data_IF_258019342115
#
_entry.id   IF_258019342115
#
_cell.length_a   1.000
_cell.length_b   1.000
_cell.length_c   1.000
_cell.angle_alpha   90.00
_cell.angle_beta   90.00
_cell.angle_gamma   90.00
#
_symmetry.space_group_name_H-M   'P 1'
#
loop_
_entity.id
_entity.type
_entity.pdbx_description
1 polymer ?
#
# COMPACT_ATOMS: atom_id res chain seq x y z
N UNK A 1 -13.70 45.95 34.50
CA UNK A 1 -14.67 46.64 34.14
C UNK A 1 -14.25 47.62 32.83
N UNK A 2 -14.11 46.95 31.47
CA UNK A 2 -14.40 46.74 29.97
C UNK A 2 -15.60 46.44 29.33
N UNK A 3 -16.74 46.57 29.20
CA UNK A 3 -17.55 45.72 28.30
C UNK A 3 -17.05 45.37 26.60
N UNK A 4 -17.04 44.04 26.33
CA UNK A 4 -17.33 43.72 25.21
C UNK A 4 -18.10 43.67 24.42
N UNK A 5 -19.01 44.05 23.07
CA UNK A 5 -20.35 44.58 22.72
C UNK A 5 -21.18 43.47 22.31
N UNK A 6 -22.19 42.26 22.64
CA UNK A 6 -23.14 41.42 22.27
C UNK A 6 -23.30 41.38 20.62
N UNK A 7 -23.25 40.65 19.48
CA UNK A 7 -23.38 40.39 18.78
C UNK A 7 -25.06 40.58 18.14
N UNK A 8 -25.92 40.66 17.14
CA UNK A 8 -26.92 41.03 17.14
C UNK A 8 -27.93 39.76 16.83
N UNK A 9 -28.90 39.85 17.53
CA UNK A 9 -30.29 38.77 17.53
C UNK A 9 -30.70 38.17 16.36
N UNK A 10 -29.97 38.33 15.00
CA UNK A 10 -30.63 37.84 13.77
C UNK A 10 -30.16 36.77 13.48
N UNK A 11 -28.73 36.22 13.78
CA UNK A 11 -28.15 35.33 13.17
C UNK A 11 -28.41 33.62 13.55
N UNK A 12 -28.89 33.59 14.50
CA UNK A 12 -29.16 32.22 15.50
C UNK A 12 -30.90 31.60 15.23
N UNK A 13 -31.53 32.33 14.10
CA UNK A 13 -32.39 31.63 13.46
C UNK A 13 -33.11 30.64 12.57
N UNK A 14 -31.63 30.32 11.83
CA UNK A 14 -31.47 29.25 10.89
C UNK A 14 -31.08 28.15 11.28
N UNK A 15 -30.62 27.49 12.88
CA UNK A 15 -30.43 26.57 12.76
C UNK A 15 -30.83 25.69 13.90
N UNK A 16 -32.11 26.51 13.94
CA UNK A 16 -32.86 25.38 15.53
C UNK A 16 -33.99 24.77 15.00
N UNK A 17 -34.40 24.82 13.45
CA UNK A 17 -35.43 23.99 12.50
C UNK A 17 -35.88 22.47 13.00
N UNK A 18 -34.73 21.76 13.37
CA UNK A 18 -34.78 20.80 13.74
C UNK A 18 -35.83 20.05 15.31
N UNK A 19 -35.94 20.73 16.29
CA UNK A 19 -37.40 20.73 17.12
C UNK A 19 -38.75 21.08 17.04
N UNK A 20 -39.33 20.00 16.77
CA UNK A 20 -41.38 20.14 16.40
C UNK A 20 -41.75 21.03 17.42
N UNK A 21 -40.80 21.84 18.83
CA UNK A 21 -41.95 21.81 19.71
C UNK A 21 -41.07 23.12 20.34
N UNK A 22 -40.47 23.82 20.07
CA UNK A 22 -39.78 25.35 20.38
C UNK A 22 -40.45 25.96 21.09
N UNK A 23 -41.47 25.92 20.40
CA UNK A 23 -42.33 27.26 20.52
C UNK A 23 -43.25 26.63 22.44
N UNK A 24 -43.38 25.37 22.58
CA UNK A 24 -43.94 25.58 23.76
C UNK A 24 -42.54 25.31 24.91
N UNK A 25 -41.92 25.99 25.02
CA UNK A 25 -40.50 25.77 26.17
C UNK A 25 -40.76 27.51 26.70
N UNK A 26 -40.41 27.16 28.06
CA UNK A 26 -40.49 28.42 29.06
C UNK A 26 -39.03 29.33 28.57
N UNK A 27 -39.43 30.54 28.71
CA UNK A 27 -38.42 31.31 28.01
C UNK A 27 -37.09 31.33 29.12
N UNK A 28 -37.22 30.62 30.66
CA UNK A 28 -36.12 29.34 31.11
C UNK A 28 -35.34 28.54 30.41
N UNK A 29 -36.07 27.68 30.46
CA UNK A 29 -35.38 26.45 29.71
C UNK A 29 -34.89 27.26 28.62
N UNK A 30 -35.38 28.06 27.35
CA UNK A 30 -34.98 28.55 26.14
C UNK A 30 -33.42 29.18 26.66
N UNK A 31 -33.44 30.12 27.84
CA UNK A 31 -31.76 30.09 28.11
C UNK A 31 -30.74 28.87 28.68
N UNK A 32 -30.98 28.18 29.11
CA UNK A 32 -30.25 27.33 29.66
C UNK A 32 -29.60 26.35 28.09
N UNK A 33 -30.53 26.05 27.42
CA UNK A 33 -30.14 25.40 26.17
C UNK A 33 -29.36 26.55 25.22
N UNK A 34 -29.65 27.89 25.12
CA UNK A 34 -28.54 28.29 24.46
C UNK A 34 -27.39 28.84 25.00
N UNK A 35 -27.50 28.50 26.57
CA UNK A 35 -25.74 28.77 27.60
C UNK A 35 -25.04 27.52 27.16
N UNK A 36 -25.81 25.74 27.02
CA UNK A 36 -25.27 25.23 27.17
C UNK A 36 -24.37 25.05 25.76
N UNK A 37 -25.09 25.45 24.53
CA UNK A 37 -25.12 25.17 23.59
C UNK A 37 -23.66 26.19 23.06
N UNK A 38 -23.13 27.55 23.50
CA UNK A 38 -22.20 28.29 23.67
C UNK A 38 -21.34 28.06 24.21
N UNK A 39 -21.04 27.24 25.19
CA UNK A 39 -20.17 26.97 26.12
C UNK A 39 -19.31 25.44 25.19
N UNK A 40 -20.73 25.06 24.43
CA UNK A 40 -19.65 23.47 23.69
C UNK A 40 -19.04 23.95 22.56
N UNK A 41 -19.76 24.81 21.86
CA UNK A 41 -18.85 25.81 20.88
C UNK A 41 -17.53 26.70 21.36
N UNK A 42 -17.57 27.28 22.48
CA UNK A 42 -16.14 27.91 22.99
C UNK A 42 -15.20 26.57 23.20
N UNK A 43 -15.77 25.27 23.74
CA UNK A 43 -15.02 24.22 23.92
C UNK A 43 -14.57 23.60 23.03
N UNK A 44 -15.20 23.27 21.72
CA UNK A 44 -14.79 22.52 20.95
C UNK A 44 -13.79 23.43 19.77
N UNK A 45 -13.94 24.66 20.11
CA UNK A 45 -13.07 25.41 19.44
C UNK A 45 -11.65 25.76 19.55
N UNK A 46 -11.41 25.94 20.90
CA UNK A 46 -10.59 26.26 22.11
C UNK A 46 -9.78 24.45 22.07
N UNK A 47 -10.12 23.04 21.98
CA UNK A 47 -9.91 22.19 21.69
C UNK A 47 -9.49 21.56 20.04
N UNK A 48 -9.80 22.10 19.33
CA UNK A 48 -9.51 22.25 17.78
C UNK A 48 -7.93 23.02 17.78
N UNK A 49 -7.55 24.25 18.17
CA UNK A 49 -6.58 25.29 17.91
C UNK A 49 -5.45 24.35 18.26
N UNK A 50 -5.73 24.22 20.33
CA UNK A 50 -4.42 23.16 20.90
C UNK A 50 -4.26 21.85 20.59
N UNK A 51 -5.58 21.34 19.77
CA UNK A 51 -5.14 19.57 19.30
C UNK A 51 -3.96 19.99 18.16
N UNK A 52 -4.48 20.79 17.00
CA UNK A 52 -3.48 21.18 15.95
C UNK A 52 -2.17 21.53 16.25
N UNK A 53 -1.84 22.33 17.47
CA UNK A 53 -0.94 22.87 17.73
C UNK A 53 -0.02 21.71 18.02
N UNK A 54 -0.49 20.85 19.59
CA UNK A 54 0.17 19.73 20.01
C UNK A 54 0.33 18.90 19.40
N UNK A 55 -0.84 18.36 17.92
CA UNK A 55 0.07 17.49 17.03
C UNK A 55 1.48 18.04 16.17
N UNK A 56 1.37 19.13 15.69
CA UNK A 56 2.12 19.76 15.10
C UNK A 56 3.53 19.46 15.79
N UNK A 57 3.96 19.78 17.35
CA UNK A 57 4.75 20.15 18.10
C UNK A 57 4.99 18.36 18.34
N UNK A 58 4.02 17.39 18.60
CA UNK A 58 4.48 15.87 18.51
C UNK A 58 5.24 15.32 17.02
N UNK A 59 4.70 15.66 16.32
CA UNK A 59 5.58 15.59 14.69
C UNK A 59 6.79 15.94 14.64
N UNK A 60 6.88 17.33 15.12
CA UNK A 60 8.36 18.00 15.39
C UNK A 60 9.10 17.19 16.30
N UNK A 61 8.80 16.42 17.34
CA UNK A 61 9.91 16.53 18.30
C UNK A 61 10.22 15.21 18.11
N UNK A 62 9.76 14.34 17.02
CA UNK A 62 9.65 12.65 17.52
C UNK A 62 10.90 12.64 16.10
N UNK A 63 11.17 13.47 15.23
CA UNK A 63 12.17 13.14 14.01
C UNK A 63 13.58 13.25 14.46
N UNK A 64 14.44 12.56 15.07
CA UNK A 64 16.15 12.63 14.46
C UNK A 64 16.08 12.55 13.09
N UNK A 65 16.35 13.42 12.12
CA UNK A 65 16.91 13.70 10.99
C UNK A 65 16.58 12.80 9.80
N UNK A 66 15.80 12.54 9.30
CA UNK A 66 15.23 11.32 8.60
C UNK A 66 16.16 11.35 7.01
N UNK A 67 17.73 10.40 7.20
CA UNK A 67 17.90 10.42 6.26
C UNK A 67 17.07 10.26 4.98
N UNK A 68 17.07 10.79 3.67
CA UNK A 68 15.99 10.62 2.69
C UNK A 68 16.54 9.36 2.22
N UNK A 69 16.24 8.14 1.92
CA UNK A 69 16.53 6.96 1.35
C UNK A 69 16.94 7.51 -0.19
N UNK A 70 18.71 6.94 -0.45
CA UNK A 70 18.72 6.67 -1.45
C UNK A 70 19.20 6.24 -2.14
N UNK A 71 18.40 4.56 -1.56
CA UNK A 71 17.98 3.74 -2.25
C UNK A 71 17.48 3.68 -3.27
N UNK A 72 17.10 4.19 -3.92
CA UNK A 72 15.78 4.29 -5.37
C UNK A 72 16.58 5.06 -6.26
N UNK A 73 17.54 5.23 -7.26
CA UNK A 73 17.67 5.74 -8.35
C UNK A 73 17.87 5.40 -9.31
N UNK A 74 17.31 6.69 -10.53
CA UNK A 74 17.06 6.46 -12.12
C UNK A 74 18.61 7.10 -12.66
N UNK A 75 18.97 6.08 -13.21
CA UNK A 75 20.34 6.03 -13.74
C UNK A 75 21.12 7.65 -14.38
N UNK A 76 21.71 8.54 -13.92
CA UNK A 76 22.48 9.21 -14.60
C UNK A 76 24.25 8.82 -14.12
N UNK A 77 25.07 8.80 -15.12
CA UNK A 77 26.42 8.28 -15.77
C UNK A 77 27.27 8.34 -14.63
N UNK A 78 27.65 8.80 -13.95
CA UNK A 78 28.38 8.56 -12.92
C UNK A 78 28.08 7.94 -11.64
N UNK A 79 28.90 7.24 -10.92
CA UNK A 79 28.23 6.71 -9.50
C UNK A 79 29.44 7.05 -8.33
N UNK A 80 28.75 7.87 -7.42
CA UNK A 80 29.60 8.11 -6.16
C UNK A 80 29.62 6.99 -5.12
N UNK A 81 30.66 6.77 -4.09
CA UNK A 81 30.13 6.16 -2.92
C UNK A 81 28.88 5.96 -2.22
N UNK A 82 28.10 6.58 -2.05
CA UNK A 82 26.22 6.81 -1.95
C UNK A 82 25.36 5.92 -3.04
N UNK A 83 26.15 6.40 -4.38
CA UNK A 83 25.38 6.00 -5.37
C UNK A 83 25.77 3.74 -5.65
N UNK A 84 27.09 3.51 -5.08
CA UNK A 84 27.24 2.24 -4.95
C UNK A 84 26.13 1.58 -4.38
N UNK A 85 25.26 2.37 -2.79
CA UNK A 85 24.58 1.66 -1.90
C UNK A 85 23.09 2.07 -2.44
N UNK A 86 23.03 2.02 -3.28
CA UNK A 86 21.99 2.69 -3.91
C UNK A 86 21.14 1.52 -4.97
N UNK A 87 19.88 1.11 -4.70
CA UNK A 87 18.97 0.10 -5.84
C UNK A 87 18.94 0.82 -7.21
N UNK A 88 19.53 0.58 -8.03
CA UNK A 88 18.82 0.81 -9.78
C UNK A 88 17.36 0.06 -9.30
N UNK A 89 16.06 0.48 -9.66
CA UNK A 89 15.12 0.09 -9.65
C UNK A 89 15.23 -0.74 -11.16
N UNK A 90 15.86 -0.02 -12.24
CA UNK A 90 15.43 -0.34 -13.48
C UNK A 90 16.52 -2.05 -13.61
N UNK A 91 17.62 -1.87 -13.26
CA UNK A 91 18.62 -3.35 -13.05
C UNK A 91 18.20 -4.13 -12.37
N UNK A 92 17.58 -3.84 -11.10
CA UNK A 92 16.88 -4.63 -9.89
C UNK A 92 15.29 -4.94 -11.09
N UNK A 93 14.83 -4.66 -11.75
CA UNK A 93 13.79 -4.86 -12.32
C UNK A 93 14.27 -6.97 -13.12
N UNK A 94 15.35 -6.47 -13.50
CA UNK A 94 15.62 -7.79 -14.04
C UNK A 94 16.59 -9.09 -13.82
N UNK A 95 16.12 -8.73 -12.13
CA UNK A 95 17.06 -9.99 -11.39
C UNK A 95 16.09 -10.92 -11.27
N UNK A 96 16.97 -12.02 -11.13
CA UNK A 96 16.44 -13.72 -10.40
C UNK A 96 16.13 -13.53 -8.91
N UNK A 97 16.09 -14.39 -8.45
CA UNK A 97 15.86 -15.09 -7.35
C UNK A 97 16.60 -14.68 -6.57
N UNK A 98 17.79 -15.32 -6.83
CA UNK A 98 18.75 -15.39 -5.60
C UNK A 98 20.08 -13.85 -6.18
N UNK A 99 19.62 -13.48 -6.93
CA UNK A 99 20.31 -11.66 -6.70
C UNK A 99 19.39 -10.74 -5.84
N UNK A 100 17.32 -11.40 -5.62
CA UNK A 100 16.92 -10.38 -4.81
C UNK A 100 17.15 -11.40 -3.52
N UNK A 101 17.59 -12.11 -3.03
CA UNK A 101 18.00 -12.81 -1.82
C UNK A 101 19.24 -12.74 -1.38
N UNK A 102 20.12 -12.38 -2.39
CA UNK A 102 21.43 -11.63 -1.88
C UNK A 102 20.73 -10.13 -1.36
N UNK A 103 19.99 -9.50 -2.25
CA UNK A 103 20.43 -8.21 -1.97
C UNK A 103 19.10 -7.74 -0.70
N UNK A 104 18.07 -8.82 -0.14
CA UNK A 104 17.35 -8.65 1.03
C UNK A 104 18.28 -8.71 2.39
N UNK A 105 19.26 -9.91 2.06
CA UNK A 105 20.45 -9.91 3.16
C UNK A 105 21.13 -9.27 3.63
N UNK A 106 21.98 -8.85 2.04
CA UNK A 106 23.05 -7.19 2.46
C UNK A 106 22.26 -6.44 2.83
N UNK A 107 21.10 -5.86 2.93
CA UNK A 107 19.89 -4.91 3.42
C UNK A 107 19.86 -4.97 4.42
N UNK A 108 19.40 -6.16 5.25
CA UNK A 108 19.26 -6.59 6.88
C UNK A 108 20.45 -6.61 7.31
N UNK A 109 21.81 -6.87 6.62
CA UNK A 109 23.16 -6.80 7.36
C UNK A 109 23.58 -5.14 8.00
N UNK A 110 22.71 -4.03 7.10
CA UNK A 110 23.77 -2.93 7.19
C UNK A 110 22.58 -2.17 6.38
N UNK A 111 21.37 -1.67 7.21
CA UNK A 111 20.21 -0.95 6.63
C UNK A 111 20.32 0.42 7.03
N UNK A 112 21.37 1.56 7.70
CA UNK A 112 21.90 2.39 7.39
C UNK A 112 22.85 2.22 5.88
N UNK A 113 23.07 2.04 4.90
CA UNK A 113 23.60 1.93 4.19
C UNK A 113 22.51 2.09 2.85
N UNK A 114 21.07 2.05 2.93
CA UNK A 114 20.39 1.90 2.51
C UNK A 114 19.50 3.31 2.97
N UNK A 115 19.95 4.18 3.91
CA UNK A 115 18.75 5.33 4.55
C UNK A 115 17.96 4.67 5.68
N UNK A 116 18.35 3.78 5.54
CA UNK A 116 17.86 3.27 7.44
C UNK A 116 17.88 3.41 8.24
N UNK A 117 17.86 4.41 9.05
CA UNK A 117 18.99 4.96 10.17
C UNK A 117 18.47 3.97 11.42
N UNK A 118 16.85 3.90 11.65
CA UNK A 118 16.82 3.32 12.60
C UNK A 118 17.06 1.62 12.98
N UNK A 119 17.95 1.45 14.43
CA UNK A 119 18.80 0.62 14.02
C UNK A 119 17.56 -0.89 14.87
N UNK A 120 16.06 -0.50 15.10
CA UNK A 120 15.31 -1.26 16.18
C UNK A 120 14.25 -1.64 14.34
N UNK A 121 14.50 -1.00 13.31
CA UNK A 121 14.29 -2.13 12.42
C UNK A 121 15.29 -3.13 11.33
N UNK A 122 16.33 -3.17 11.37
CA UNK A 122 17.41 -4.18 11.56
C UNK A 122 16.96 -5.85 11.80
N UNK A 123 16.52 -5.79 13.18
CA UNK A 123 16.31 -7.17 13.09
C UNK A 123 15.24 -7.92 12.14
N UNK A 124 13.75 -6.57 12.05
CA UNK A 124 12.86 -6.63 11.20
C UNK A 124 13.26 -7.12 10.07
N UNK A 125 14.02 -6.49 9.40
CA UNK A 125 14.25 -6.98 7.69
C UNK A 125 15.12 -8.08 7.55
N UNK A 126 16.21 -8.66 8.68
CA UNK A 126 16.59 -9.92 8.86
C UNK A 126 15.60 -11.32 8.58
N UNK A 127 14.54 -11.21 9.87
CA UNK A 127 13.56 -11.49 10.27
C UNK A 127 12.75 -12.07 8.77
N UNK A 128 12.16 -10.55 7.70
CA UNK A 128 10.89 -10.89 6.91
C UNK A 128 11.95 -11.52 5.72
N UNK A 129 13.56 -11.20 5.30
CA UNK A 129 14.83 -11.76 4.57
C UNK A 129 14.66 -13.23 4.36
N UNK A 130 14.64 -13.47 6.25
CA UNK A 130 14.29 -15.28 6.47
C UNK A 130 13.13 -15.80 5.95
N UNK A 131 12.33 -15.06 5.87
CA UNK A 131 10.86 -15.78 6.04
C UNK A 131 10.67 -15.55 4.14
N UNK A 132 11.40 -14.46 3.28
CA UNK A 132 10.88 -14.40 1.95
C UNK A 132 12.27 -15.95 1.72
N UNK A 133 12.94 -16.19 1.85
CA UNK A 133 13.99 -17.15 0.70
C UNK A 133 13.15 -18.13 1.75
N UNK A 134 13.02 -18.76 3.03
CA UNK A 134 11.79 -19.99 3.16
C UNK A 134 11.11 -19.75 2.68
N UNK A 135 10.26 -18.90 2.05
CA UNK A 135 8.99 -19.21 1.28
C UNK A 135 9.23 -19.54 0.09
N UNK A 136 10.26 -18.82 -0.32
CA UNK A 136 10.29 -18.55 -1.79
C UNK A 136 11.13 -20.09 -2.65
N UNK A 137 10.03 -20.05 -3.59
CA UNK A 137 10.78 -22.04 -4.40
C UNK A 137 12.29 -21.00 -4.66
N UNK A 138 13.06 -22.86 -5.00
CA UNK A 138 12.80 -23.90 -4.80
C UNK A 138 12.85 -24.42 -3.27
N UNK A 139 13.58 -23.51 -2.41
CA UNK A 139 13.32 -23.67 -0.76
C UNK A 139 12.43 -24.09 0.05
N UNK A 140 11.01 -23.16 -0.57
CA UNK A 140 10.14 -23.81 -0.02
C UNK A 140 9.42 -25.28 0.22
N UNK A 141 10.56 -25.65 1.01
CA UNK A 141 9.99 -26.73 1.27
C UNK A 141 8.70 -27.01 2.36
N UNK A 142 8.33 -26.46 2.60
CA UNK A 142 7.12 -26.47 4.15
C UNK A 142 5.72 -26.15 2.50
N UNK A 143 5.89 -25.72 1.42
CA UNK A 143 4.45 -25.45 0.32
C UNK A 143 5.14 -26.03 -0.84
N UNK A 144 5.86 -26.71 -1.38
CA UNK A 144 6.32 -27.77 -2.01
C UNK A 144 5.59 -28.95 -1.71
N UNK A 145 4.50 -29.59 -2.51
CA UNK A 145 3.74 -30.47 -1.98
C UNK A 145 4.78 -31.73 -2.24
N UNK A 146 5.51 -31.64 -3.26
CA UNK A 146 7.06 -32.87 -3.25
C UNK A 146 6.14 -34.00 -3.57
N UNK A 147 4.75 -34.27 -3.82
CA UNK A 147 4.03 -35.22 -3.54
C UNK A 147 3.70 -35.76 -2.21
N UNK A 148 3.58 -35.26 -1.51
CA UNK A 148 2.54 -35.36 -0.68
C UNK A 148 1.34 -34.47 0.09
N UNK A 149 0.44 -35.49 0.01
CA UNK A 149 -0.89 -34.94 -0.15
C UNK A 149 -1.33 -33.72 1.06
N UNK A 150 -0.85 -33.96 1.96
CA UNK A 150 -0.95 -33.47 3.35
C UNK A 150 -0.74 -31.49 3.07
N UNK A 151 0.41 -31.60 2.02
CA UNK A 151 0.85 -30.19 1.84
C UNK A 151 0.48 -29.92 0.25
N UNK A 152 -1.19 -30.38 -0.63
CA UNK A 152 -1.01 -29.71 -1.91
C UNK A 152 -2.87 -29.37 -1.46
N UNK A 153 -2.64 -28.11 -2.24
CA UNK A 153 -1.67 -27.96 -3.59
C UNK A 153 -0.30 -27.26 -2.86
N UNK A 154 0.08 -27.17 -4.34
CA UNK A 154 1.68 -26.25 -3.86
C UNK A 154 1.41 -24.69 -4.10
N UNK A 155 1.40 -23.95 -2.88
CA UNK A 155 1.08 -22.57 -3.03
C UNK A 155 1.65 -22.02 -1.87
N UNK A 156 2.24 -20.92 -1.91
CA UNK A 156 3.44 -19.86 -1.08
C UNK A 156 2.69 -19.48 0.32
N UNK A 157 1.33 -19.47 0.55
CA UNK A 157 1.03 -19.23 1.77
C UNK A 157 1.22 -20.13 2.87
N UNK A 158 1.67 -19.27 3.96
CA UNK A 158 1.90 -20.06 5.38
C UNK A 158 0.61 -21.34 5.83
N UNK A 159 1.17 -22.20 6.25
CA UNK A 159 -0.57 -23.30 6.37
C UNK A 159 0.02 -24.53 7.19
N UNK A 160 -0.70 -24.82 7.68
CA UNK A 160 -0.46 -26.23 8.94
C UNK A 160 -1.74 -27.29 8.66
N UNK A 161 -1.14 -28.50 8.21
CA UNK A 161 -2.21 -29.70 7.98
C UNK A 161 -2.76 -29.94 9.45
N UNK A 162 -4.34 -29.85 9.20
CA UNK A 162 -4.98 -30.31 10.18
C UNK A 162 -5.28 -31.81 9.98
N UNK A 163 -4.88 -32.47 11.25
CA UNK A 163 -4.80 -33.52 11.44
C UNK A 163 -5.95 -34.35 11.05
N UNK A 164 -5.93 -35.56 10.45
CA UNK A 164 -7.41 -36.66 9.99
C UNK A 164 -8.63 -35.40 9.01
N UNK A 165 -8.37 -34.27 8.72
CA UNK A 165 -8.69 -33.98 7.62
C UNK A 165 -8.81 -34.88 6.19
N UNK A 166 -10.52 -35.26 6.22
CA UNK A 166 -10.49 -36.12 4.56
C UNK A 166 -11.17 -35.53 3.55
N UNK A 167 -10.25 -35.76 2.45
CA UNK A 167 -11.31 -35.45 0.80
C UNK A 167 -12.95 -36.32 0.95
N UNK A 168 -13.45 -35.18 0.60
CA UNK A 168 -15.22 -35.70 0.21
C UNK A 168 -16.01 -36.05 1.69
N UNK A 169 -15.64 -36.22 2.94
CA UNK A 169 -16.02 -35.89 4.00
C UNK A 169 -16.31 -34.53 4.96
N UNK A 170 -15.05 -34.07 4.72
CA UNK A 170 -14.72 -32.86 5.87
C UNK A 170 -14.53 -31.68 4.71
N UNK A 171 -15.84 -31.31 3.59
CA UNK A 171 -15.51 -30.16 2.68
C UNK A 171 -16.59 -28.95 3.17
N UNK A 172 -17.16 -28.95 4.29
CA UNK A 172 -17.13 -27.94 5.58
C UNK A 172 -16.34 -27.27 6.32
N UNK A 173 -15.34 -28.18 6.48
CA UNK A 173 -13.64 -27.43 7.58
C UNK A 173 -13.16 -27.37 6.37
N UNK A 174 -11.54 -26.91 6.97
CA UNK A 174 -10.20 -26.64 6.28
C UNK A 174 -9.58 -27.44 6.61
N UNK A 175 -9.02 -27.79 5.20
CA UNK A 175 -7.54 -29.19 5.47
C UNK A 175 -6.61 -28.25 5.80
N UNK A 176 -6.69 -27.00 6.11
CA UNK A 176 -5.25 -26.23 6.58
C UNK A 176 -6.18 -25.13 7.62
N UNK A 177 -5.40 -24.70 8.72
CA UNK A 177 -4.92 -24.04 9.95
C UNK A 177 -4.50 -22.65 8.85
N UNK A 178 -4.57 -21.14 9.06
CA UNK A 178 -4.07 -20.51 9.06
C UNK A 178 -2.65 -20.23 9.93
N UNK A 179 -1.41 -20.09 9.07
CA UNK A 179 -0.21 -19.88 9.87
C UNK A 179 0.35 -18.69 9.74
N UNK A 180 -0.14 -17.68 9.83
CA UNK A 180 0.80 -16.06 9.77
C UNK A 180 1.82 -15.97 10.35
N UNK A 181 2.76 -15.28 9.53
CA UNK A 181 3.78 -14.60 10.47
C UNK A 181 3.37 -12.85 11.44
N UNK A 182 3.80 -13.36 12.44
CA UNK A 182 3.35 -11.96 13.06
C UNK A 182 4.97 -11.06 13.19
N UNK A 183 4.97 -10.07 12.36
CA UNK A 183 5.89 -9.33 12.24
C UNK A 183 5.77 -8.11 13.72
N UNK A 184 6.29 -8.02 15.11
CA UNK A 184 5.76 -7.34 15.80
C UNK A 184 5.87 -5.65 15.20
N UNK A 185 4.97 -4.89 15.76
CA UNK A 185 4.88 -3.38 15.67
C UNK A 185 4.54 -3.08 17.02
N UNK A 186 4.11 -1.93 17.76
CA UNK A 186 3.99 -1.03 18.68
C UNK A 186 2.45 -1.34 19.05
N UNK A 187 1.65 -2.20 18.61
CA UNK A 187 0.22 -1.91 18.30
C UNK A 187 -0.76 -3.62 17.92
N UNK A 188 0.34 -4.92 18.05
CA UNK A 188 -0.39 -5.61 17.99
C UNK A 188 0.08 -6.84 17.08
N UNK A 189 1.11 -5.51 16.21
CA UNK A 189 2.03 -7.00 15.07
C UNK A 189 1.07 -6.65 13.72
N UNK A 190 1.62 -6.85 12.84
CA UNK A 190 0.80 -7.57 11.33
C UNK A 190 1.08 -9.27 11.05
N UNK A 191 -0.27 -9.32 11.12
CA UNK A 191 -0.31 -10.78 10.35
C UNK A 191 0.19 -10.85 9.15
N UNK A 192 1.35 -11.36 8.43
CA UNK A 192 1.59 -11.83 7.12
C UNK A 192 1.60 -13.20 6.75
N UNK A 193 1.10 -13.67 5.34
CA UNK A 193 0.55 -14.56 5.01
C UNK A 193 1.59 -15.44 3.95
N UNK A 194 2.46 -14.52 3.08
CA UNK A 194 2.88 -14.54 2.28
C UNK A 194 4.26 -14.00 1.63
N UNK A 195 5.02 -14.54 1.08
CA UNK A 195 6.26 -13.94 1.00
C UNK A 195 5.87 -12.37 -0.07
N UNK A 196 4.75 -12.53 -0.88
CA UNK A 196 4.26 -11.21 -1.13
C UNK A 196 3.94 -10.18 -0.15
N UNK A 197 3.37 -10.48 1.03
CA UNK A 197 3.26 -9.46 2.08
C UNK A 197 4.42 -9.32 2.79
N UNK A 198 5.52 -9.97 3.03
CA UNK A 198 6.64 -9.76 3.44
C UNK A 198 7.23 -9.18 2.62
N UNK A 199 7.43 -9.10 1.49
CA UNK A 199 8.44 -8.36 0.43
C UNK A 199 7.94 -6.75 0.48
N UNK A 200 6.77 -6.78 0.64
CA UNK A 200 5.57 -5.02 0.43
C UNK A 200 6.20 -4.47 1.73
N UNK A 201 6.07 -4.89 3.09
CA UNK A 201 6.68 -4.66 4.47
C UNK A 201 8.26 -4.49 4.35
N UNK A 202 8.89 -4.98 4.01
CA UNK A 202 10.42 -5.61 3.44
C UNK A 202 10.75 -3.89 3.12
N UNK A 203 10.70 -3.71 1.33
CA UNK A 203 10.70 -2.47 1.12
C UNK A 203 10.09 -1.32 1.18
N UNK A 204 8.91 -1.41 2.16
CA UNK A 204 8.38 -0.34 3.07
C UNK A 204 9.14 -0.08 4.33
N UNK A 205 10.07 -0.72 4.79
CA UNK A 205 10.68 -0.34 5.86
C UNK A 205 12.01 0.13 5.80
N UNK A 206 12.58 0.37 4.34
CA UNK A 206 13.81 0.89 3.78
C UNK A 206 13.14 2.31 4.35
N UNK A 207 12.33 3.23 4.21
CA UNK A 207 12.29 4.46 4.82
C UNK A 207 11.20 4.79 3.63
N UNK A 208 11.13 6.51 3.73
CA UNK A 208 10.54 7.31 3.49
C UNK A 208 11.39 7.49 2.16
N UNK A 209 10.40 7.76 0.78
CA UNK A 209 11.08 8.24 -0.09
C UNK A 209 11.21 9.96 -0.15
N UNK A 210 12.57 10.77 -1.00
CA UNK A 210 12.46 11.71 -1.23
C UNK A 210 11.72 12.93 -0.57
N UNK A 211 11.07 13.00 0.26
CA UNK A 211 9.57 14.09 0.34
C UNK A 211 10.21 15.44 -0.82
N UNK A 212 8.69 15.22 -1.39
CA UNK A 212 8.52 16.28 -2.67
C UNK A 212 9.46 16.26 -3.71
N UNK A 213 9.93 15.26 -3.68
CA UNK A 213 10.59 15.16 -5.21
C UNK A 213 10.67 13.44 -5.86
N UNK A 214 9.79 12.35 -5.02
CA UNK A 214 9.42 11.36 -5.46
C UNK A 214 7.63 11.52 -6.13
N UNK A 215 7.19 10.77 -7.33
CA UNK A 215 5.95 10.96 -7.61
C UNK A 215 5.91 9.59 -8.50
N UNK A 216 4.43 9.53 -8.95
CA UNK A 216 4.10 8.25 -9.50
C UNK A 216 5.11 7.87 -10.55
N UNK A 217 5.47 8.64 -11.18
CA UNK A 217 6.29 8.40 -12.44
C UNK A 217 8.07 7.91 -12.43
N UNK A 218 8.67 9.05 -11.37
CA UNK A 218 9.40 8.63 -11.28
C UNK A 218 10.19 7.58 -10.18
N UNK A 219 9.33 7.14 -9.45
CA UNK A 219 9.69 6.29 -8.00
C UNK A 219 8.50 5.35 -8.07
N UNK A 220 7.38 5.74 -7.63
CA UNK A 220 6.28 4.98 -7.32
C UNK A 220 5.93 3.67 -7.68
N UNK A 221 5.65 3.90 -9.45
CA UNK A 221 5.37 3.23 -10.83
C UNK A 221 6.83 2.35 -11.10
N UNK A 222 7.56 2.54 -10.99
CA UNK A 222 8.70 1.88 -11.50
C UNK A 222 8.95 1.08 -10.14
N UNK A 223 9.06 1.16 -8.73
CA UNK A 223 8.93 0.41 -7.53
C UNK A 223 8.16 -0.76 -7.41
N UNK A 224 6.97 0.20 -8.15
CA UNK A 224 5.62 -1.07 -7.92
C UNK A 224 5.93 -2.34 -9.08
N UNK A 225 6.52 -1.81 -10.29
CA UNK A 225 6.41 -2.87 -11.54
C UNK A 225 7.56 -3.77 -10.92
N UNK A 226 8.46 -3.19 -10.43
CA UNK A 226 10.03 -3.77 -9.93
C UNK A 226 9.59 -5.08 -8.45
N UNK A 227 8.61 -4.36 -7.68
CA UNK A 227 8.03 -5.69 -6.69
C UNK A 227 7.41 -6.69 -7.04
N UNK A 228 6.14 -6.04 -8.35
CA UNK A 228 5.64 -7.14 -8.93
C UNK A 228 6.41 -8.47 -9.49
N UNK A 229 7.57 -7.53 -10.20
CA UNK A 229 8.30 -8.72 -10.71
C UNK A 229 9.49 -9.89 -10.13
N UNK A 230 9.53 -8.85 -9.03
CA UNK A 230 10.29 -9.63 -7.80
C UNK A 230 9.21 -10.72 -7.03
N UNK A 231 8.17 -10.51 -6.84
CA UNK A 231 7.02 -11.04 -6.43
C UNK A 231 6.65 -12.28 -7.91
N UNK A 232 7.29 -12.47 -9.18
CA UNK A 232 7.12 -13.59 -10.04
C UNK A 232 8.39 -14.09 -9.97
N UNK A 233 9.84 -13.56 -9.33
CA UNK A 233 11.04 -14.54 -9.54
C UNK A 233 10.81 -15.46 -8.19
N UNK A 234 9.92 -15.19 -7.36
CA UNK A 234 10.62 -15.55 -5.54
C UNK A 234 9.17 -16.28 -5.70
N UNK A 235 7.90 -16.40 -6.36
CA UNK A 235 6.96 -17.01 -6.20
C UNK A 235 6.59 -18.23 -7.52
N UNK A 236 7.49 -17.91 -8.27
CA UNK A 236 7.08 -19.27 -9.83
C UNK A 236 7.20 -20.44 -9.23
N UNK A 237 5.96 -20.82 -9.30
CA UNK A 237 5.47 -22.29 -9.53
C UNK A 237 6.00 -22.67 -10.77
N UNK A 238 6.58 -23.86 -10.45
CA UNK A 238 7.26 -25.07 -11.91
C UNK A 238 6.47 -24.83 -12.97
N UNK A 239 5.48 -24.13 -13.50
CA UNK A 239 4.69 -24.02 -14.70
C UNK A 239 4.78 -22.96 -15.70
N UNK A 240 5.15 -23.23 -16.76
CA UNK A 240 4.47 -21.99 -17.54
C UNK A 240 3.39 -22.13 -18.41
N UNK A 241 2.69 -21.49 -17.96
CA UNK A 241 1.29 -21.08 -18.02
C UNK A 241 0.22 -21.18 -16.65
N UNK A 242 0.78 -21.61 -15.28
CA UNK A 242 0.05 -21.12 -14.72
C UNK A 242 0.26 -20.59 -13.50
N UNK A 243 -0.30 -19.21 -14.18
CA UNK A 243 -0.06 -17.77 -13.72
C UNK A 243 -1.17 -17.52 -12.09
N UNK A 244 -1.72 -18.79 -11.50
CA UNK A 244 -2.99 -19.22 -10.35
C UNK A 244 -1.86 -18.61 -9.29
N UNK A 245 -0.78 -18.98 -9.29
CA UNK A 245 0.17 -18.37 -8.17
C UNK A 245 0.22 -16.78 -8.13
N UNK A 246 0.43 -16.33 -9.23
CA UNK A 246 0.41 -14.53 -9.03
C UNK A 246 -0.78 -14.05 -8.65
N UNK A 247 -0.28 -12.81 -7.70
CA UNK A 247 -1.35 -12.01 -7.62
C UNK A 247 -2.02 -11.14 -8.86
N UNK A 248 -3.08 -11.01 -8.74
CA UNK A 248 -3.66 -10.75 -9.93
C UNK A 248 -3.90 -9.11 -10.04
N UNK A 249 -3.38 -7.85 -8.42
CA UNK A 249 -2.91 -7.09 -8.95
C UNK A 249 -2.23 -6.55 -8.18
N UNK A 250 -1.64 -5.78 -8.26
CA UNK A 250 0.02 -5.31 -7.05
C UNK A 250 -0.53 -3.26 -7.06
N UNK A 251 -0.37 -2.90 -5.70
CA UNK A 251 -0.64 -2.10 -5.09
C UNK A 251 0.43 -0.89 -4.58
N UNK A 252 0.42 0.41 -5.12
CA UNK A 252 1.53 1.19 -4.06
C UNK A 252 0.49 2.36 -3.48
N UNK A 253 0.96 2.47 -2.18
CA UNK A 253 0.35 3.76 -1.43
C UNK A 253 1.27 4.38 -1.17
N UNK A 254 1.41 6.19 -1.49
CA UNK A 254 2.62 6.54 -0.37
C UNK A 254 1.24 7.76 -0.47
N UNK A 255 2.59 8.77 1.22
CA UNK A 255 1.99 10.21 1.47
C UNK A 255 3.23 11.16 0.76
N UNK A 256 2.14 12.25 0.04
CA UNK A 256 3.37 13.37 -0.41
C UNK A 256 4.15 13.79 0.37
N UNK A 257 3.64 14.37 1.69
CA UNK A 257 4.34 15.10 2.65
C UNK A 257 5.17 14.50 3.06
N UNK A 258 5.27 13.09 3.76
CA UNK A 258 6.08 12.57 4.22
C UNK A 258 7.21 11.49 3.52
N UNK A 259 7.02 11.56 2.42
CA UNK A 259 7.57 10.18 1.09
C UNK A 259 7.30 8.70 1.92
N UNK A 260 6.29 8.21 3.10
CA UNK A 260 6.15 7.23 3.35
C UNK A 260 5.16 6.28 2.05
N UNK A 261 5.87 5.09 2.10
CA UNK A 261 5.13 4.19 1.29
C UNK A 261 4.71 3.56 1.40
N UNK A 262 3.94 1.93 0.93
CA UNK A 262 3.54 0.44 1.05
C UNK A 262 3.50 -0.06 0.01
N UNK A 263 3.67 -0.84 -0.24
CA UNK A 263 3.59 -2.13 -1.36
C UNK A 263 2.12 -3.31 -0.76
N UNK A 264 1.54 -3.76 -1.76
CA UNK A 264 1.13 -4.58 -1.36
C UNK A 264 0.59 -5.62 -2.87
N UNK A 265 0.29 -6.77 -2.56
CA UNK A 265 -0.68 -7.92 -3.76
C UNK A 265 -1.85 -8.23 -3.42
N UNK A 266 -2.47 -8.61 -4.25
CA UNK A 266 -3.98 -9.07 -3.84
C UNK A 266 -3.85 -10.97 -3.46
N UNK A 267 -4.19 -11.79 -3.19
CA UNK A 267 -3.96 -12.99 -2.86
C UNK A 267 -3.61 -13.71 -4.46
N UNK A 268 -2.78 -14.32 -4.50
CA UNK A 268 -1.95 -14.88 -5.23
C UNK A 268 -2.26 -16.45 -4.61
N UNK A 269 -2.25 -17.24 -5.47
CA UNK A 269 -1.93 -19.02 -5.33
C UNK A 269 -3.56 -19.79 -4.48
N UNK A 270 -4.49 -18.81 -5.16
CA UNK A 270 -5.87 -18.86 -4.27
C UNK A 270 -6.82 -19.98 -5.04
N UNK A 271 -6.03 -20.72 -5.91
CA UNK A 271 -6.76 -21.79 -6.52
C UNK A 271 -7.24 -23.05 -6.44
N UNK A 272 -7.20 -23.40 -5.05
CA UNK A 272 -7.60 -24.07 -4.50
C UNK A 272 -9.28 -24.80 -4.37
N UNK A 273 -9.41 -25.47 -5.33
CA UNK A 273 -10.91 -26.57 -5.37
C UNK A 273 -11.25 -26.85 -4.20
N UNK A 274 -12.28 -26.78 -3.83
CA UNK A 274 -13.47 -26.77 -2.42
C UNK A 274 -12.92 -28.25 -2.06
N UNK A 275 -13.50 -29.20 -3.32
CA UNK A 275 -12.77 -30.73 -3.27
C UNK A 275 -11.55 -31.28 -2.54
N UNK A 276 -10.87 -30.51 -2.99
CA UNK A 276 -9.08 -30.38 -2.83
C UNK A 276 -8.54 -29.87 -1.23
N UNK A 277 -9.49 -28.94 -0.77
CA UNK A 277 -8.89 -28.44 0.59
C UNK A 277 -10.11 -28.20 1.40
N UNK A 278 -11.21 -28.25 1.22
CA UNK A 278 -12.20 -27.57 1.62
C UNK A 278 -12.70 -26.29 2.04
N UNK A 279 -12.59 -25.64 3.29
CA UNK A 279 -13.01 -24.15 3.60
C UNK A 279 -11.42 -23.26 3.38
N UNK A 280 -10.80 -24.03 3.07
CA UNK A 280 -9.21 -23.56 2.79
C UNK A 280 -9.23 -21.81 2.16
N UNK A 281 -9.88 -21.79 1.35
CA UNK A 281 -9.53 -20.24 0.65
C UNK A 281 -10.22 -19.25 1.51
N UNK A 282 -11.68 -19.57 2.18
CA UNK A 282 -12.54 -18.90 3.06
C UNK A 282 -11.51 -18.54 3.74
N UNK A 283 -10.50 -19.79 4.75
CA UNK A 283 -10.43 -19.26 5.66
C UNK A 283 -9.24 -18.24 5.65
N UNK A 284 -8.47 -18.15 4.12
CA UNK A 284 -7.22 -16.95 4.27
C UNK A 284 -7.76 -16.36 3.61
N UNK A 285 -8.92 -15.95 3.58
CA UNK A 285 -9.50 -14.84 2.74
C UNK A 285 -9.65 -13.83 4.44
N UNK A 286 -10.62 -15.00 5.49
CA UNK A 286 -10.97 -14.37 6.76
C UNK A 286 -9.88 -13.61 7.60
N UNK A 287 -8.87 -14.43 7.55
CA UNK A 287 -7.76 -14.05 8.11
C UNK A 287 -7.03 -12.82 7.27
N UNK A 288 -6.94 -12.46 6.50
CA UNK A 288 -5.98 -11.15 5.58
C UNK A 288 -7.55 -10.26 5.64
N UNK A 289 -8.82 -10.52 5.75
CA UNK A 289 -10.03 -9.58 6.23
C UNK A 289 -9.65 -8.56 7.81
N UNK A 290 -9.08 -9.87 8.43
CA UNK A 290 -9.57 -9.41 10.42
C UNK A 290 -8.36 -8.53 9.82
N UNK A 291 -7.50 -8.60 8.98
CA UNK A 291 -5.79 -7.39 8.95
C UNK A 291 -6.34 -6.08 8.83
N UNK A 292 -7.46 -5.60 8.03
CA UNK A 292 -7.63 -4.63 7.62
C UNK A 292 -9.09 -4.18 8.65
N UNK A 293 -9.65 -5.18 9.86
CA UNK A 293 -9.81 -4.51 10.84
C UNK A 293 -8.83 -4.46 12.37
N UNK A 294 -7.99 -4.69 12.21
CA UNK A 294 -6.97 -4.42 13.35
C UNK A 294 -7.13 -3.04 13.42
N UNK A 295 -6.81 -2.50 14.59
CA UNK A 295 -6.93 -0.91 14.72
C UNK A 295 -5.89 -0.74 15.23
N UNK A 296 -4.75 0.26 15.02
CA UNK A 296 -3.37 0.52 14.92
C UNK A 296 -3.69 2.37 15.54
N UNK A 297 -2.91 2.46 16.46
CA UNK A 297 -2.70 3.82 16.65
C UNK A 297 -2.63 4.76 16.23
N UNK A 298 -3.59 5.65 16.13
CA UNK A 298 -3.18 6.89 14.93
C UNK A 298 -3.43 6.30 13.14
N UNK A 299 -4.47 5.52 13.37
CA UNK A 299 -4.79 4.69 11.89
C UNK A 299 -6.19 4.87 11.76
N UNK A 300 -6.90 4.31 10.75
CA UNK A 300 -8.24 4.33 10.81
C UNK A 300 -8.60 2.75 10.99
N UNK A 301 -9.44 2.40 11.70
CA UNK A 301 -9.97 0.63 11.81
C UNK A 301 -11.08 1.05 10.95
N UNK A 302 -11.16 0.27 9.77
CA UNK A 302 -11.93 -0.02 8.56
C UNK A 302 -13.20 -0.70 9.58
N UNK A 303 -14.27 -0.07 9.27
CA UNK A 303 -15.83 -1.03 9.65
C UNK A 303 -16.39 -1.43 8.41
N UNK A 304 -15.77 -2.51 7.96
CA UNK A 304 -16.18 -3.66 6.87
C UNK A 304 -17.24 -4.73 7.34
N UNK A 305 -17.76 -5.66 6.78
CA UNK A 305 -18.59 -6.61 7.43
C UNK A 305 -18.61 -7.53 5.87
N UNK A 306 -18.86 -8.86 5.99
CA UNK A 306 -18.37 -10.07 4.87
C UNK A 306 -19.80 -10.30 4.52
N UNK A 307 -19.78 -10.88 3.21
CA UNK A 307 -20.79 -10.61 2.58
C UNK A 307 -21.63 -9.14 1.79
N UNK A 308 -20.59 -7.93 2.46
CA UNK A 308 -21.07 -6.56 1.74
C UNK A 308 -20.50 -6.40 0.94
N UNK A 309 -19.73 -6.74 0.03
CA UNK A 309 -18.73 -6.62 -0.77
C UNK A 309 -19.65 -5.86 -1.89
N UNK A 310 -18.98 -4.56 -2.70
CA UNK A 310 -19.57 -3.75 -3.42
C UNK A 310 -19.68 -4.68 -5.56
N UNK A 311 -20.63 -4.51 -5.26
CA UNK A 311 -20.75 -5.65 -6.80
C UNK A 311 -21.16 -4.08 -7.87
N UNK A 312 -20.36 -4.46 -8.88
CA UNK A 312 -20.50 -3.61 -10.22
C UNK A 312 -21.84 -4.12 -10.84
N UNK A 313 -22.66 -3.03 -11.23
CA UNK A 313 -23.99 -3.02 -12.10
C UNK A 313 -23.90 -3.56 -13.45
N UNK A 314 -22.93 -2.88 -14.02
CA UNK A 314 -22.76 -3.08 -15.46
C UNK A 314 -21.71 -4.07 -15.54
N UNK A 315 -21.43 -5.04 -14.59
CA UNK A 315 -21.11 -6.60 -14.71
C UNK A 315 -21.79 -7.73 -14.06
N UNK A 316 -22.75 -7.93 -14.72
CA UNK A 316 -23.74 -9.22 -14.36
C UNK A 316 -22.95 -9.84 -14.70
N UNK A 317 -22.91 -11.29 -13.53
CA UNK A 317 -22.63 -12.33 -13.58
C UNK A 317 -21.11 -12.47 -12.94
N UNK A 318 -20.56 -11.40 -12.50
CA UNK A 318 -19.25 -11.48 -12.14
C UNK A 318 -19.35 -11.39 -10.42
N UNK A 319 -18.79 -12.24 -9.69
CA UNK A 319 -18.74 -11.86 -8.66
C UNK A 319 -17.93 -10.75 -8.18
N UNK A 320 -18.27 -9.91 -7.28
CA UNK A 320 -17.27 -9.24 -6.22
C UNK A 320 -16.03 -9.49 -5.64
N UNK A 321 -14.95 -8.83 -5.94
CA UNK A 321 -13.71 -9.58 -5.19
C UNK A 321 -13.93 -9.52 -3.72
N UNK A 322 -13.80 -10.81 -2.88
CA UNK A 322 -13.74 -10.53 -1.71
C UNK A 322 -13.24 -9.82 -1.29
N UNK A 323 -13.69 -9.21 0.33
CA UNK A 323 -13.06 -8.80 1.01
C UNK A 323 -11.72 -9.51 1.81
N UNK A 324 -10.10 -8.94 1.86
CA UNK A 324 -9.32 -9.42 2.05
C UNK A 324 -8.49 -9.88 0.95
N UNK A 325 -9.09 -9.95 -0.49
CA UNK A 325 -8.15 -10.59 -1.43
C UNK A 325 -7.51 -9.26 -2.38
N UNK A 326 -8.21 -7.49 -2.22
CA UNK A 326 -7.59 -6.45 -2.83
C UNK A 326 -5.98 -6.29 -2.17
N UNK A 327 -5.28 -5.86 -3.03
CA UNK A 327 -3.55 -6.16 -3.39
C UNK A 327 -3.39 -4.43 -1.97
N UNK A 328 -4.58 -3.62 -1.63
CA UNK A 328 -4.61 -2.74 -0.74
C UNK A 328 -4.65 -3.25 0.62
N UNK A 329 -4.84 -3.95 0.84
CA UNK A 329 -4.97 -4.60 2.44
C UNK A 329 -4.27 -4.70 2.96
N UNK A 330 -2.85 -4.17 2.64
CA UNK A 330 -1.32 -3.57 3.74
C UNK A 330 -1.28 -2.64 3.53
N UNK A 331 -0.99 -1.88 2.34
CA UNK A 331 -1.01 -0.34 2.26
C UNK A 331 -1.63 0.33 3.08
N UNK A 332 -3.33 -0.30 3.07
CA UNK A 332 -4.39 0.84 3.67
C UNK A 332 -4.26 0.83 4.90
N UNK A 333 -4.56 -0.39 5.85
CA UNK A 333 -3.98 -0.50 7.33
C UNK A 333 -2.74 0.16 7.91
N UNK A 334 -1.59 0.72 7.04
CA UNK A 334 -0.77 1.70 7.10
C UNK A 334 -0.78 2.84 7.03
N UNK A 335 -1.37 3.26 5.85
CA UNK A 335 -1.15 4.87 5.11
C UNK A 335 -2.71 5.98 5.79
N UNK A 336 -3.60 5.37 6.21
CA UNK A 336 -4.59 5.66 6.27
C UNK A 336 -4.33 6.41 7.54
N UNK A 337 -4.45 7.52 7.71
CA UNK A 337 -4.29 8.40 9.26
C UNK A 337 -5.76 8.71 10.01
N UNK A 338 -5.66 8.60 10.86
CA UNK A 338 -6.93 9.38 12.15
C UNK A 338 -7.56 10.51 11.70
N UNK A 339 -6.44 11.63 11.00
CA UNK A 339 -6.96 12.45 10.53
C UNK A 339 -7.48 12.64 9.23
N UNK A 340 -8.62 13.32 9.15
CA UNK A 340 -9.68 12.93 7.90
C UNK A 340 -9.30 13.89 6.75
N UNK A 341 -8.29 15.15 6.89
CA UNK A 341 -8.21 16.30 6.28
C UNK A 341 -7.03 15.80 5.63
N UNK A 342 -5.70 15.30 6.28
CA UNK A 342 -4.67 14.40 5.75
C UNK A 342 -4.50 13.66 4.74
N UNK A 343 -5.54 12.66 4.71
CA UNK A 343 -5.54 11.59 3.77
C UNK A 343 -6.08 12.64 3.00
N UNK A 344 -7.42 13.37 2.51
CA UNK A 344 -7.96 13.79 1.77
C UNK A 344 -6.99 14.74 0.32
N UNK A 345 -5.67 15.25 1.19
CA UNK A 345 -5.04 15.59 0.93
C UNK A 345 -3.42 15.19 0.12
N UNK A 346 -2.96 14.69 0.98
CA UNK A 346 -1.42 13.66 1.45
C UNK A 346 -1.34 12.11 0.43
N UNK A 347 -2.64 11.77 0.94
CA UNK A 347 -2.38 10.20 0.19
C UNK A 347 -2.76 9.89 -1.23
N UNK A 348 -1.87 9.39 -2.00
CA UNK A 348 -1.96 8.93 -3.15
C UNK A 348 -1.75 7.50 -3.16
N UNK A 349 -1.92 6.49 -4.40
CA UNK A 349 -1.97 5.37 -5.03
C UNK A 349 -1.91 5.18 -6.37
N UNK A 350 -1.60 4.09 -6.53
CA UNK A 350 -1.61 3.54 -8.10
C UNK A 350 -1.78 2.02 -8.13
N UNK A 351 -2.38 1.13 -8.99
CA UNK A 351 -2.53 0.04 -8.67
C UNK A 351 -1.87 -0.71 -9.92
N UNK A 352 -1.43 -2.35 -10.25
CA UNK A 352 -0.57 -2.32 -11.53
C UNK A 352 -1.44 -3.75 -11.62
N UNK A 353 -1.96 -4.04 -12.49
CA UNK A 353 -2.27 -5.39 -13.61
C UNK A 353 -1.00 -6.37 -13.30
N UNK A 354 -0.98 -7.61 -13.29
CA UNK A 354 0.17 -8.85 -13.63
C UNK A 354 0.25 -8.84 -14.57
N UNK A 355 -0.58 -8.81 -15.52
CA UNK A 355 -0.38 -8.94 -17.12
C UNK A 355 0.31 -8.57 -17.61
N UNK A 356 1.27 -7.21 -17.72
CA UNK A 356 1.89 -6.32 -17.86
C UNK A 356 2.89 -7.60 -17.48
N UNK A 357 3.50 -8.61 -16.75
CA UNK A 357 4.72 -9.57 -16.65
C UNK A 357 5.00 -10.21 -17.80
N UNK A 358 3.93 -10.78 -18.57
CA UNK A 358 4.25 -11.90 -19.59
C UNK A 358 3.49 -10.73 -21.09
N UNK A 359 3.63 -10.13 -21.46
CA UNK A 359 3.86 -8.71 -22.58
C UNK A 359 4.89 -9.55 -23.40
N UNK A 360 3.77 -9.48 -24.64
CA UNK A 360 4.79 -9.56 -25.78
C UNK A 360 6.19 -8.85 -26.13
N UNK A 361 5.62 -7.44 -25.97
CA UNK A 361 6.51 -6.16 -26.35
C UNK A 361 7.47 -6.56 -25.36
N UNK A 362 7.41 -6.63 -24.04
CA UNK A 362 8.33 -6.77 -22.60
C UNK A 362 9.24 -7.83 -22.86
N UNK A 363 8.95 -9.20 -23.57
CA UNK A 363 9.94 -9.95 -23.96
C UNK A 363 10.66 -9.29 -25.08
N UNK A 364 10.27 -8.46 -25.92
CA UNK A 364 11.19 -8.05 -27.54
C UNK A 364 12.01 -7.20 -26.78
N UNK A 365 11.70 -6.08 -25.72
CA UNK A 365 12.41 -5.05 -25.34
C UNK A 365 13.33 -5.67 -25.02
N UNK A 366 13.26 -6.69 -23.65
CA UNK A 366 14.08 -7.52 -22.96
C UNK A 366 15.15 -8.07 -23.77
N UNK A 367 15.15 -8.61 -25.24
CA UNK A 367 15.36 -9.50 -26.28
C UNK A 367 16.73 -8.53 -26.41
N UNK A 368 16.12 -6.88 -27.05
CA UNK A 368 16.76 -6.34 -28.16
C UNK A 368 17.79 -5.23 -26.73
N UNK A 369 17.02 -5.09 -25.71
CA UNK A 369 18.16 -4.85 -24.78
C UNK A 369 19.81 -5.77 -23.89
N UNK A 370 19.33 -6.82 -24.39
CA UNK A 370 20.30 -8.04 -23.75
C UNK A 370 19.83 -8.31 -22.46
N UNK A 371 18.99 -8.07 -21.80
CA UNK A 371 18.44 -8.21 -20.26
C UNK A 371 17.49 -9.54 -20.61
N UNK A 372 17.32 -10.13 -19.34
CA UNK A 372 16.47 -11.17 -19.04
C UNK A 372 14.88 -10.25 -18.80
N UNK A 373 15.18 -9.22 -18.49
CA UNK A 373 13.33 -8.12 -18.39
C UNK A 373 13.90 -7.13 -18.27
N UNK A 374 13.00 -6.32 -19.40
CA UNK A 374 13.45 -4.83 -19.20
C UNK A 374 11.92 -4.09 -18.77
N UNK A 375 12.14 -3.10 -17.84
CA UNK A 375 11.60 -2.09 -17.65
C UNK A 375 11.23 -0.96 -18.70
N UNK A 376 10.32 -0.69 -19.16
CA UNK A 376 9.74 -0.07 -20.14
C UNK A 376 9.38 1.45 -18.96
N UNK A 377 9.51 2.66 -20.13
CA UNK A 377 9.18 3.83 -19.29
C UNK A 377 7.77 4.21 -19.09
N UNK A 378 8.10 4.40 -17.38
CA UNK A 378 6.67 4.98 -16.76
C UNK A 378 5.74 5.84 -17.19
N UNK A 379 5.37 6.60 -18.04
CA UNK A 379 4.90 7.58 -19.32
C UNK A 379 4.24 6.83 -20.48
N UNK A 380 5.10 5.73 -20.72
CA UNK A 380 4.35 4.97 -22.25
C UNK A 380 5.44 3.38 -22.09
N UNK A 381 4.18 2.35 -22.72
CA UNK A 381 4.62 0.63 -22.61
C UNK A 381 3.79 -0.08 -21.40
N UNK A 382 3.78 -1.12 -21.55
CA UNK A 382 3.27 -2.09 -20.79
C UNK A 382 2.81 -2.48 -19.57
N UNK A 383 4.62 -0.95 -18.81
CA UNK A 383 3.59 -1.35 -17.00
C UNK A 383 2.78 0.11 -17.20
N UNK A 384 3.06 0.94 -17.87
CA UNK A 384 2.15 2.12 -18.32
C UNK A 384 0.76 1.62 -18.29
N UNK A 385 0.63 0.80 -19.49
CA UNK A 385 -0.82 0.39 -20.17
C UNK A 385 -2.07 -0.67 -19.06
N UNK A 386 -0.91 -1.16 -17.96
CA UNK A 386 -1.93 -2.42 -17.50
C UNK A 386 -1.97 -1.54 -15.93
N UNK A 387 -1.94 -0.20 -15.61
CA UNK A 387 -2.34 0.63 -14.99
C UNK A 387 -3.95 0.44 -14.50
N UNK A 388 -4.08 0.01 -12.74
CA UNK A 388 -5.67 0.57 -13.17
C UNK A 388 -5.94 1.05 -11.57
N UNK A 389 -7.53 1.60 -11.69
CA UNK A 389 -7.85 2.42 -10.83
C UNK A 389 -8.63 1.63 -9.44
N UNK A 390 -8.83 1.88 -8.58
CA UNK A 390 -9.72 1.16 -7.65
C UNK A 390 -10.78 0.69 -8.10
N UNK A 391 -10.80 -0.75 -7.86
CA UNK A 391 -11.96 -1.34 -7.58
C UNK A 391 -13.56 -1.48 -6.49
N UNK A 392 -14.43 -1.16 -6.87
CA UNK A 392 -15.74 -0.96 -5.69
C UNK A 392 -15.36 -1.41 -4.31
N UNK A 393 -14.73 -1.88 -4.08
CA UNK A 393 -14.28 -2.36 -2.59
C UNK A 393 -13.41 -1.45 -2.02
N UNK A 394 -12.34 -0.93 -2.89
CA UNK A 394 -10.91 -0.55 -2.35
C UNK A 394 -11.47 1.20 -2.41
N UNK A 395 -12.70 1.89 -3.47
CA UNK A 395 -13.30 2.89 -3.54
C UNK A 395 -13.70 3.07 -2.29
N UNK A 396 -14.62 1.73 -1.41
CA UNK A 396 -15.40 2.24 -0.43
C UNK A 396 -14.31 2.34 0.49
N UNK A 397 -13.25 1.52 0.91
CA UNK A 397 -12.12 1.65 1.97
C UNK A 397 -11.37 3.46 1.58
N UNK A 398 -10.80 3.83 0.50
CA UNK A 398 -10.27 4.85 0.71
C UNK A 398 -11.50 6.02 0.94
N UNK A 399 -12.27 5.59 0.72
CA UNK A 399 -13.82 6.86 1.14
C UNK A 399 -13.81 6.91 2.93
N UNK A 400 -14.14 5.22 2.78
CA UNK A 400 -14.21 4.78 4.67
C UNK A 400 -13.24 5.41 5.51
N UNK A 401 -11.47 5.69 5.06
CA UNK A 401 -10.46 6.23 5.29
C UNK A 401 -10.32 8.00 5.11
N UNK A 402 -11.36 8.63 4.86
CA UNK A 402 -11.66 9.92 4.09
C UNK A 402 -10.77 10.19 2.78
N UNK A 403 -9.93 9.55 2.48
CA UNK A 403 -9.03 9.80 1.25
C UNK A 403 -9.93 9.99 0.17
N UNK A 404 -9.55 10.61 -1.22
CA UNK A 404 -9.80 10.87 -2.83
C UNK A 404 -9.77 9.51 -3.63
N UNK A 405 -11.46 9.15 -3.91
CA UNK A 405 -10.55 8.25 -5.14
C UNK A 405 -9.66 8.66 -6.22
N UNK A 406 -10.47 9.91 -6.65
CA UNK A 406 -9.02 10.58 -7.86
C UNK A 406 -7.78 10.60 -7.38
N UNK A 407 -7.09 10.30 -6.76
CA UNK A 407 -5.72 10.10 -5.99
C UNK A 407 -5.05 8.62 -5.79
N UNK A 408 -6.19 7.80 -6.28
CA UNK A 408 -5.68 6.63 -6.58
C UNK A 408 -6.10 5.65 -7.88
N UNK A 409 -6.67 7.21 -8.59
CA UNK A 409 -7.21 6.27 -10.23
C UNK A 409 -6.36 6.68 -11.16
N UNK A 410 -6.06 5.87 -12.22
CA UNK A 410 -5.31 5.60 -13.37
C UNK A 410 -5.43 7.06 -14.19
N UNK A 411 -6.35 7.53 -14.17
CA UNK A 411 -7.03 8.53 -15.02
C UNK A 411 -6.88 9.80 -14.21
N UNK A 412 -6.49 9.99 -13.12
CA UNK A 412 -6.44 10.81 -11.97
C UNK A 412 -5.57 12.10 -12.06
N UNK A 413 -6.01 13.46 -12.92
CA UNK A 413 -5.15 14.20 -13.13
C UNK A 413 -4.31 14.17 -13.86
N UNK A 414 -3.93 14.91 -14.70
CA UNK A 414 -3.10 14.86 -15.89
C UNK A 414 -1.71 15.50 -15.19
N UNK A 415 -0.42 14.12 -15.85
CA UNK A 415 0.87 14.98 -15.95
C UNK A 415 1.09 16.10 -14.73
N UNK A 416 0.69 17.04 -15.03
CA UNK A 416 0.39 18.76 -14.58
C UNK A 416 0.33 18.55 -13.24
N UNK A 417 -0.61 18.00 -12.69
CA UNK A 417 -1.03 17.96 -11.35
C UNK A 417 -0.48 17.29 -10.51
N UNK A 418 0.75 16.34 -11.11
CA UNK A 418 1.49 15.79 -10.30
C UNK A 418 3.13 15.73 -10.34
N UNK A 419 3.34 16.69 -11.27
CA UNK A 419 4.30 17.56 -11.26
C UNK A 419 4.65 18.28 -10.10
N UNK A 420 5.69 18.06 -9.23
CA UNK A 420 6.52 19.10 -8.33
C UNK A 420 6.27 20.60 -9.02
N UNK A 421 5.24 21.42 -8.40
CA UNK A 421 5.71 22.79 -8.77
C UNK A 421 6.96 23.40 -8.29
N UNK A 422 8.08 23.37 -8.87
CA UNK A 422 9.03 23.82 -9.33
C UNK A 422 9.67 24.20 -10.44
N UNK A 423 9.17 25.60 -10.85
CA UNK A 423 9.58 26.07 -12.05
C UNK A 423 10.73 26.03 -12.10
N UNK A 424 12.12 26.24 -10.94
CA UNK A 424 13.78 26.29 -11.63
C UNK A 424 13.58 24.86 -11.70
N UNK A 425 13.23 23.93 -11.78
CA UNK A 425 13.65 22.48 -12.18
C UNK A 425 13.20 22.00 -13.54
N UNK A 426 11.89 22.54 -14.14
CA UNK A 426 11.18 22.33 -15.12
C UNK A 426 12.32 23.27 -16.15
N UNK A 427 12.55 24.63 -15.63
CA UNK A 427 13.29 25.47 -16.66
C UNK A 427 15.19 24.43 -16.97
N UNK A 428 15.26 24.19 -15.88
CA UNK A 428 16.83 23.54 -15.72
C UNK A 428 16.49 22.23 -16.69
N UNK A 429 15.77 21.59 -16.97
CA UNK A 429 15.47 20.46 -17.30
C UNK A 429 15.45 20.68 -18.77
N UNK A 430 14.25 21.86 -18.90
CA UNK A 430 14.28 22.37 -20.44
C UNK A 430 15.29 23.25 -20.82
N UNK A 431 16.41 23.33 -20.45
CA UNK A 431 17.76 24.03 -20.76
C UNK A 431 18.60 22.90 -21.15
N UNK A 432 18.18 21.99 -20.50
CA UNK A 432 19.53 20.80 -20.54
C UNK A 432 18.85 20.03 -21.91
N UNK A 433 17.87 19.81 -22.15
CA UNK A 433 17.20 19.33 -23.47
C UNK A 433 17.39 20.20 -24.90
N UNK A 434 16.93 21.62 -24.75
CA UNK A 434 17.17 22.31 -25.66
C UNK A 434 18.95 22.13 -25.86
N UNK A 435 19.87 22.37 -24.68
CA UNK A 435 21.10 22.19 -25.02
C UNK A 435 22.05 20.94 -25.88
N UNK A 436 20.92 19.45 -25.52
CA UNK A 436 20.93 18.31 -26.09
C UNK A 436 21.04 18.28 -27.50
N UNK A 437 19.49 19.26 -27.90
CA UNK A 437 19.40 19.21 -29.35
C UNK A 437 19.75 20.15 -30.05
N UNK A 438 20.87 20.98 -30.01
CA UNK A 438 21.76 22.12 -30.00
C UNK A 438 23.31 21.21 -30.82
N UNK A 439 23.00 20.28 -29.55
CA UNK A 439 25.02 19.59 -30.54
C UNK A 439 24.40 18.40 -30.89
N UNK A 440 23.14 17.68 -31.38
CA UNK A 440 22.96 16.57 -32.29
C UNK A 440 23.03 16.92 -33.18
N UNK A 441 22.50 18.24 -34.03
CA UNK A 441 22.59 18.96 -35.40
C UNK A 441 23.72 19.28 -35.92
N UNK A 442 25.34 19.25 -35.35
CA UNK A 442 26.59 19.48 -36.03
C UNK A 442 26.65 18.27 -36.42
#
# INVERSE_FOLDING_TARGET
MSGLPFPARSEARSELKGYRDWDKLDRRDKGAIAVQDVDRLVLTQGHRDLGIARHQAMCAAANPVLAPLNAFVELNSKKTLEELNSLDIREAYSWDRDEIIKWLYKVAENPVLWGQGDKSVQPKLAELAGWIDALSLPKGKEYDDNGMWERTPSQHISRSYVPNWHIKKDLETSKFTVAGFVMPFEAGGIHLFNHYDMLGLFLGLLGPAKANQANKYNLYLPLLAMYAQWCSELGTVKWSGDNSAMPTMFQCTWDVASGWYRLGASLGGERAARDVTGTWLEQIRNARFNVLTQRRNNRVAFKVFRGKEFRDKDREGVEPPPWGNCAETYPFIDMFWGDWNYNAINLRGTALKCQFLWDKDAKRMASEAGTRKFYDDAHRGCVFEYQEGPCLNCRYLIRAGTGQNANFSFFGKTWEQDKFRNPKIEKKAQEEEDAKNIWGKS
#
